data_IF_727694624149
#
_entry.id   IF_727694624149
#
_cell.length_a   1.000
_cell.length_b   1.000
_cell.length_c   1.000
_cell.angle_alpha   90.00
_cell.angle_beta   90.00
_cell.angle_gamma   90.00
#
_symmetry.space_group_name_H-M   'P 1'
#
loop_
_entity.id
_entity.type
_entity.pdbx_description
1 polymer ?
#
# COMPACT_ATOMS: atom_id res chain seq x y z
N UNK A 1 12.61 -16.40 -13.46
CA UNK A 1 12.31 -16.39 -15.00
C UNK A 1 11.73 -14.70 -14.58
N UNK A 2 11.54 -13.77 -15.23
CA UNK A 2 10.36 -12.77 -15.56
C UNK A 2 9.18 -13.15 -16.65
N UNK A 3 8.15 -12.77 -15.91
CA UNK A 3 6.68 -13.17 -16.69
C UNK A 3 6.30 -11.79 -16.26
N UNK A 4 5.03 -11.12 -17.46
CA UNK A 4 4.02 -10.52 -16.89
C UNK A 4 3.34 -11.12 -17.45
N UNK A 5 2.49 -10.72 -15.79
CA UNK A 5 1.15 -11.48 -14.97
C UNK A 5 -0.31 -10.84 -15.68
N UNK A 6 -1.10 -11.36 -16.17
CA UNK A 6 -2.24 -10.63 -16.62
C UNK A 6 -3.66 -11.64 -15.82
N UNK A 7 -3.12 -12.26 -14.89
CA UNK A 7 -4.15 -13.08 -14.31
C UNK A 7 -4.54 -12.35 -12.77
N UNK A 8 -5.04 -11.85 -12.07
CA UNK A 8 -5.22 -11.07 -10.75
C UNK A 8 -5.16 -12.18 -9.52
N UNK A 9 -5.54 -13.30 -10.03
CA UNK A 9 -5.59 -14.34 -8.53
C UNK A 9 -4.10 -14.81 -8.46
N UNK A 10 -3.60 -15.07 -9.42
CA UNK A 10 -1.94 -15.54 -9.55
C UNK A 10 -1.19 -14.20 -9.12
N UNK A 11 -1.82 -13.17 -10.01
CA UNK A 11 -0.81 -12.03 -9.07
C UNK A 11 -1.12 -11.58 -7.51
N UNK A 12 -1.99 -11.58 -7.11
CA UNK A 12 -2.27 -11.68 -5.73
C UNK A 12 -1.52 -12.33 -4.93
N UNK A 13 -2.02 -13.53 -4.96
CA UNK A 13 -1.18 -14.95 -4.69
C UNK A 13 0.44 -14.73 -4.63
N UNK A 14 1.27 -14.36 -5.86
CA UNK A 14 2.61 -14.51 -5.91
C UNK A 14 3.15 -13.16 -4.58
N UNK A 15 2.75 -11.96 -4.46
CA UNK A 15 2.93 -10.84 -4.32
C UNK A 15 2.28 -11.09 -2.88
N UNK A 16 1.37 -11.96 -2.38
CA UNK A 16 1.26 -12.17 -0.63
C UNK A 16 2.54 -13.16 0.11
N UNK A 17 3.06 -13.65 -0.94
CA UNK A 17 4.33 -15.09 -0.72
C UNK A 17 5.92 -13.55 -0.61
N UNK A 18 5.81 -12.88 -0.80
CA UNK A 18 6.66 -11.66 -0.73
C UNK A 18 7.02 -11.29 0.56
N UNK A 19 8.05 -10.98 1.31
CA UNK A 19 8.09 -10.19 2.78
C UNK A 19 7.83 -8.71 2.79
N UNK A 20 7.51 -8.35 1.58
CA UNK A 20 7.48 -6.66 1.54
C UNK A 20 6.36 -6.27 0.24
N UNK A 21 4.78 -7.40 0.44
CA UNK A 21 3.96 -7.30 -0.29
C UNK A 21 2.98 -6.11 0.47
N UNK A 22 2.30 -5.06 -0.84
CA UNK A 22 1.65 -3.61 0.01
C UNK A 22 0.49 -4.14 -0.82
N UNK A 23 -0.89 -3.72 -0.43
CA UNK A 23 -1.57 -2.90 -1.14
C UNK A 23 -1.49 -2.43 -2.11
N UNK A 24 -0.80 -1.41 -2.46
CA UNK A 24 -0.58 -0.46 -3.87
C UNK A 24 0.12 -1.25 -5.06
N UNK A 25 0.64 -2.48 -4.59
CA UNK A 25 1.22 -3.60 -5.30
C UNK A 25 -0.06 -4.47 -5.65
N UNK A 26 -1.23 -4.37 -5.40
CA UNK A 26 -2.03 -5.09 -5.67
C UNK A 26 -2.60 -4.82 -7.44
N UNK A 27 -3.62 -6.42 -7.74
CA UNK A 27 -4.00 -5.88 -8.90
C UNK A 27 -5.21 -4.79 -9.08
N UNK A 28 -5.99 -4.80 -7.63
CA UNK A 28 -7.07 -3.98 -7.67
C UNK A 28 -6.52 -2.99 -7.79
N UNK A 29 -5.18 -2.07 -6.61
CA UNK A 29 -4.51 -0.58 -6.91
C UNK A 29 -4.66 -0.69 -8.36
N UNK A 30 -3.52 -1.29 -9.26
CA UNK A 30 -3.33 -1.22 -10.89
C UNK A 30 -4.45 -0.72 -11.22
N UNK A 31 -5.47 -1.44 -11.60
CA UNK A 31 -6.76 -1.75 -11.50
C UNK A 31 -7.95 -0.05 -11.42
N UNK A 32 -8.08 -0.04 -10.66
CA UNK A 32 -8.50 1.78 -9.84
C UNK A 32 -7.48 2.95 -10.48
N UNK A 33 -6.14 2.41 -10.46
CA UNK A 33 -5.07 3.41 -11.37
C UNK A 33 -5.38 3.43 -12.89
N UNK A 34 -5.63 2.40 -14.12
CA UNK A 34 -6.10 2.56 -14.97
C UNK A 34 -6.98 3.22 -15.37
N UNK A 35 -7.72 3.76 -14.28
CA UNK A 35 -9.13 4.59 -15.03
C UNK A 35 -8.52 5.73 -14.39
N UNK A 36 -7.78 6.39 -13.83
CA UNK A 36 -6.81 7.39 -13.74
C UNK A 36 -5.68 7.75 -14.85
N UNK A 37 -5.92 7.13 -15.49
CA UNK A 37 -4.89 7.30 -16.92
C UNK A 37 -3.52 6.58 -16.73
N UNK A 38 -2.95 5.97 -15.77
CA UNK A 38 -2.31 4.87 -15.60
C UNK A 38 -2.50 3.76 -16.49
N UNK A 39 -1.38 2.57 -16.89
CA UNK A 39 -0.87 1.73 -17.61
C UNK A 39 -0.53 0.94 -16.49
N UNK A 40 -1.19 -0.16 -15.95
CA UNK A 40 -0.20 -1.22 -15.08
C UNK A 40 0.16 -2.03 -15.83
N UNK A 41 1.70 -2.65 -15.30
CA UNK A 41 2.40 -3.58 -16.13
C UNK A 41 2.83 -4.51 -14.93
N UNK A 42 2.55 -5.51 -14.76
CA UNK A 42 2.72 -6.70 -13.51
C UNK A 42 3.51 -7.79 -13.69
N UNK A 43 5.19 -7.35 -13.35
CA UNK A 43 5.71 -8.23 -13.16
C UNK A 43 6.50 -9.40 -12.51
N UNK A 44 6.46 -9.95 -12.38
CA UNK A 44 6.86 -11.43 -11.59
C UNK A 44 8.36 -11.72 -11.91
N UNK A 45 8.73 -12.34 -10.80
CA UNK A 45 10.25 -12.63 -10.87
C UNK A 45 10.16 -13.96 -9.78
N UNK A 46 10.84 -15.03 -10.71
CA UNK A 46 10.93 -16.15 -9.62
C UNK A 46 12.19 -17.05 -9.66
N UNK A 47 12.80 -17.34 -8.78
CA UNK A 47 14.03 -18.26 -8.66
C UNK A 47 14.11 -18.95 -9.51
N UNK A 48 15.97 -19.31 -9.60
CA UNK A 48 16.23 -20.06 -11.05
C UNK A 48 15.95 -21.67 -10.55
N UNK A 49 15.80 -22.06 -9.43
CA UNK A 49 15.55 -23.39 -8.84
C UNK A 49 13.99 -23.88 -8.78
N UNK A 50 13.01 -23.28 -9.47
CA UNK A 50 11.30 -23.35 -9.44
C UNK A 50 10.67 -22.06 -9.25
N UNK A 51 9.52 -22.18 -9.29
CA UNK A 51 8.29 -21.03 -9.51
C UNK A 51 8.39 -20.42 -8.52
N UNK A 52 8.85 -20.20 -7.16
CA UNK A 52 8.63 -19.52 -6.21
C UNK A 52 8.99 -18.08 -6.42
N UNK A 53 8.44 -17.53 -6.17
CA UNK A 53 8.06 -15.50 -6.39
C UNK A 53 9.46 -15.42 -5.96
N UNK A 54 10.31 -14.66 -6.09
CA UNK A 54 11.72 -13.95 -5.39
C UNK A 54 11.34 -12.19 -5.41
N UNK A 55 10.52 -11.84 -6.25
CA UNK A 55 10.16 -10.14 -6.07
C UNK A 55 9.15 -10.19 -7.51
N UNK A 56 8.72 -9.10 -7.19
CA UNK A 56 7.49 -8.61 -8.24
C UNK A 56 7.37 -6.69 -8.05
N UNK A 57 6.79 -6.60 -8.98
CA UNK A 57 6.44 -5.18 -9.30
C UNK A 57 5.22 -4.79 -10.26
N UNK A 58 4.29 -4.31 -9.56
CA UNK A 58 3.30 -3.71 -10.17
C UNK A 58 3.68 -2.06 -10.86
N UNK A 59 4.29 -2.11 -11.90
CA UNK A 59 4.46 -0.93 -12.52
C UNK A 59 3.24 0.14 -13.13
N UNK A 60 3.00 0.97 -12.54
CA UNK A 60 2.10 2.51 -13.23
C UNK A 60 3.16 3.06 -14.17
N UNK A 61 3.00 2.80 -15.63
CA UNK A 61 3.22 3.76 -16.78
C UNK A 61 1.78 4.71 -16.87
N UNK A 62 2.37 5.82 -17.14
CA UNK A 62 1.27 7.12 -17.70
C UNK A 62 2.44 8.40 -19.21
N UNK A 63 1.52 8.36 -19.90
CA UNK A 63 2.10 9.00 -20.85
C UNK A 63 1.59 10.35 -20.74
N UNK A 64 2.75 10.48 -20.87
CA UNK A 64 2.73 12.14 -21.52
C UNK A 64 2.49 13.19 -22.74
N UNK A 65 1.08 13.26 -22.75
CA UNK A 65 0.94 14.40 -23.97
C UNK A 65 0.50 13.26 -25.48
N UNK A 66 1.25 14.10 -26.71
CA UNK A 66 1.29 13.68 -27.60
C UNK A 66 2.78 12.76 -28.04
N UNK A 67 3.83 13.14 -27.31
CA UNK A 67 5.17 12.48 -27.65
C UNK A 67 5.05 11.24 -27.05
N UNK A 68 6.13 10.38 -27.44
CA UNK A 68 6.10 9.08 -26.95
C UNK A 68 6.99 9.55 -25.70
N UNK A 69 6.92 9.81 -24.96
CA UNK A 69 6.93 10.26 -23.56
C UNK A 69 6.54 9.30 -22.38
N UNK A 70 7.16 8.91 -21.56
CA UNK A 70 5.86 8.26 -20.03
C UNK A 70 6.80 8.67 -18.76
N UNK A 71 6.18 8.34 -18.02
CA UNK A 71 6.48 8.82 -16.37
C UNK A 71 5.84 7.35 -16.08
N UNK A 72 7.00 6.56 -15.11
CA UNK A 72 6.50 5.22 -14.65
C UNK A 72 6.83 5.36 -12.67
N UNK A 73 5.72 4.77 -12.41
CA UNK A 73 5.78 4.66 -10.44
C UNK A 73 5.65 3.19 -10.13
N UNK A 74 6.44 2.67 -9.16
CA UNK A 74 6.01 1.69 -8.78
C UNK A 74 5.88 1.85 -6.87
N UNK A 75 4.92 2.30 -6.68
CA UNK A 75 4.16 2.37 -5.75
C UNK A 75 4.52 1.56 -4.46
N UNK A 76 5.26 1.62 -2.95
CA UNK A 76 5.72 1.07 -1.97
C UNK A 76 6.58 -0.18 -3.12
N UNK A 77 7.11 -0.41 -3.98
CA UNK A 77 7.55 -1.56 -4.81
C UNK A 77 8.84 -0.91 -4.70
N UNK A 78 9.59 -2.01 -5.67
CA UNK A 78 9.82 -3.70 -6.00
C UNK A 78 9.32 -4.26 -4.59
N UNK A 79 8.50 -5.20 -4.14
CA UNK A 79 8.40 -6.44 -3.54
C UNK A 79 9.34 -7.20 -3.75
N UNK A 80 10.38 -7.02 -3.04
CA UNK A 80 11.46 -8.36 -2.13
C UNK A 80 12.21 -8.25 -1.06
N UNK A 81 12.98 -9.35 -0.56
CA UNK A 81 13.49 -9.57 0.23
C UNK A 81 15.12 -8.57 0.02
N UNK A 82 15.17 -7.00 0.29
CA UNK A 82 16.51 -6.05 0.65
C UNK A 82 17.47 -6.37 1.12
N UNK A 83 17.48 -7.16 2.20
CA UNK A 83 18.62 -7.94 2.18
C UNK A 83 19.48 -8.62 1.55
N UNK A 84 18.45 -9.28 0.29
CA UNK A 84 19.25 -10.04 -1.04
C UNK A 84 19.74 -9.03 -2.05
N UNK A 85 21.36 -8.52 -1.67
CA UNK A 85 22.33 -7.28 -2.15
C UNK A 85 21.89 -7.61 -4.26
N UNK A 86 21.77 -9.09 -4.28
CA UNK A 86 22.08 -9.56 -5.80
C UNK A 86 20.82 -9.79 -6.24
N UNK A 87 19.61 -10.13 -5.56
CA UNK A 87 18.21 -9.75 -6.44
C UNK A 87 17.65 -8.05 -6.40
N UNK A 88 18.31 -7.20 -5.48
CA UNK A 88 18.00 -5.78 -5.22
C UNK A 88 18.61 -5.16 -6.56
N UNK A 89 20.23 -5.92 -6.87
CA UNK A 89 20.71 -5.07 -7.94
C UNK A 89 19.89 -5.60 -9.65
N UNK A 90 19.72 -6.93 -9.52
CA UNK A 90 18.67 -7.60 -10.77
C UNK A 90 17.54 -7.05 -10.97
N UNK A 91 16.85 -6.54 -9.61
CA UNK A 91 15.28 -5.91 -9.71
C UNK A 91 15.61 -5.02 -10.51
N UNK A 92 16.23 -4.01 -9.44
CA UNK A 92 16.95 -2.50 -10.35
C UNK A 92 17.11 -2.18 -11.75
N UNK A 93 18.18 -2.96 -12.11
CA UNK A 93 18.38 -3.44 -13.50
C UNK A 93 17.47 -3.45 -14.39
N UNK A 94 16.41 -4.17 -14.16
CA UNK A 94 15.37 -4.58 -15.05
C UNK A 94 13.80 -3.84 -14.79
N UNK A 95 13.91 -2.93 -13.84
CA UNK A 95 12.94 -1.73 -13.64
C UNK A 95 13.84 -0.33 -14.93
N UNK A 96 15.01 -0.39 -14.83
CA UNK A 96 15.97 0.65 -15.28
C UNK A 96 15.54 0.31 -17.34
N UNK A 97 15.95 -1.40 -17.49
CA UNK A 97 15.63 -1.60 -18.65
C UNK A 97 13.99 -1.56 -19.05
N UNK A 98 13.15 -1.67 -18.55
CA UNK A 98 11.56 -1.13 -18.72
C UNK A 98 11.44 -0.18 -19.27
N UNK A 99 12.16 0.90 -18.20
CA UNK A 99 12.07 2.26 -18.52
C UNK A 99 12.48 3.05 -19.69
N UNK A 100 13.79 2.52 -20.17
CA UNK A 100 13.81 2.75 -21.46
C UNK A 100 13.11 2.46 -22.64
N UNK A 101 12.74 0.55 -22.49
CA UNK A 101 11.94 0.56 -23.43
C UNK A 101 10.86 1.27 -23.38
N UNK A 102 10.19 1.70 -22.32
CA UNK A 102 8.89 2.34 -22.63
C UNK A 102 9.20 4.39 -22.34
N UNK A 103 10.33 4.41 -22.86
CA UNK A 103 10.48 5.86 -23.08
C UNK A 103 10.68 6.60 -21.93
N UNK A 104 10.55 6.43 -20.91
CA UNK A 104 10.38 6.88 -19.63
C UNK A 104 11.01 7.98 -19.45
N UNK A 105 10.66 9.09 -18.79
CA UNK A 105 11.41 10.13 -18.51
C UNK A 105 12.22 9.47 -17.11
N UNK A 106 11.18 9.23 -16.41
CA UNK A 106 11.93 8.74 -15.45
C UNK A 106 11.00 7.32 -14.93
N UNK A 107 11.26 6.53 -13.99
CA UNK A 107 10.72 5.66 -13.00
C UNK A 107 11.44 5.85 -11.90
N UNK A 108 10.12 6.01 -11.25
CA UNK A 108 10.22 6.42 -9.52
C UNK A 108 9.88 5.22 -8.55
N UNK A 109 10.58 4.84 -7.33
CA UNK A 109 10.08 4.15 -6.76
C UNK A 109 9.78 4.41 -5.31
N UNK A 110 9.54 4.18 -4.15
CA UNK A 110 9.24 4.75 -2.78
C UNK A 110 8.91 2.98 -1.88
N UNK A 111 10.15 2.35 -1.40
CA UNK A 111 9.89 0.69 -1.02
C UNK A 111 10.40 1.19 0.68
N UNK A 112 9.68 0.06 1.54
CA UNK A 112 9.13 0.24 2.53
C UNK A 112 10.35 0.11 3.21
N UNK A 113 11.06 0.62 2.75
CA UNK A 113 12.84 0.20 3.73
C UNK A 113 12.89 1.24 4.63
N UNK A 114 13.42 1.61 6.09
CA UNK A 114 13.65 2.13 7.13
C UNK A 114 14.92 2.51 6.75
N UNK A 115 15.11 4.26 6.28
CA UNK A 115 16.63 4.80 5.91
C UNK A 115 17.76 4.43 6.99
N UNK A 116 17.32 4.78 8.46
CA UNK A 116 18.02 4.52 9.49
C UNK A 116 18.33 3.11 10.06
N UNK A 117 18.07 2.17 9.82
CA UNK A 117 18.88 1.15 9.45
C UNK A 117 19.68 0.52 8.99
N UNK A 118 20.47 -0.34 9.44
CA UNK A 118 21.51 -1.30 8.19
C UNK A 118 21.14 -1.20 6.98
N UNK A 119 20.21 -2.08 6.33
CA UNK A 119 19.37 -2.34 5.28
C UNK A 119 18.99 -1.14 4.80
N UNK A 120 18.35 -0.34 5.21
CA UNK A 120 18.11 0.73 4.86
C UNK A 120 19.69 1.71 3.94
N UNK A 121 20.32 2.10 4.77
CA UNK A 121 21.93 2.56 4.75
C UNK A 121 22.17 1.72 3.37
N UNK A 122 22.53 0.47 3.48
CA UNK A 122 22.56 -0.35 2.19
C UNK A 122 22.01 -0.52 0.73
N UNK A 123 20.78 -0.20 0.94
CA UNK A 123 19.92 0.10 -0.21
C UNK A 123 19.89 1.57 -0.51
N UNK A 124 19.98 2.48 0.24
CA UNK A 124 20.54 3.83 -0.41
C UNK A 124 21.43 4.07 -1.26
N UNK A 125 22.60 3.23 -0.15
CA UNK A 125 23.66 3.47 -1.49
C UNK A 125 23.38 2.93 -2.75
N UNK A 126 23.23 1.62 -2.67
CA UNK A 126 23.27 0.82 -3.86
C UNK A 126 22.47 1.55 -4.73
N UNK A 127 21.13 2.44 -4.81
CA UNK A 127 20.08 3.20 -5.49
C UNK A 127 21.51 4.37 -5.96
N UNK A 128 22.30 4.74 -5.11
CA UNK A 128 22.96 5.94 -5.75
C UNK A 128 24.18 5.49 -6.73
N UNK A 129 24.81 4.44 -6.35
CA UNK A 129 25.66 4.00 -7.12
C UNK A 129 25.08 3.63 -8.15
N UNK A 130 23.93 3.13 -8.58
CA UNK A 130 23.11 3.14 -9.58
C UNK A 130 22.34 4.09 -10.20
N UNK A 131 23.20 5.26 -9.76
CA UNK A 131 22.44 6.88 -10.47
C UNK A 131 20.98 7.28 -10.15
N UNK A 132 20.34 6.33 -9.18
CA UNK A 132 19.33 6.60 -8.73
C UNK A 132 18.86 8.07 -7.52
N UNK A 133 18.23 8.69 -7.79
CA UNK A 133 18.02 10.15 -7.00
C UNK A 133 16.99 10.26 -6.20
N UNK A 134 16.84 10.89 -4.89
CA UNK A 134 15.29 11.31 -3.94
C UNK A 134 14.84 12.10 -4.44
N UNK A 135 14.14 11.89 -4.92
CA UNK A 135 12.78 12.57 -5.34
C UNK A 135 12.57 13.57 -4.57
N UNK A 136 12.04 14.89 -5.52
CA UNK A 136 11.50 16.17 -4.28
C UNK A 136 9.97 16.10 -3.93
N UNK A 137 9.45 15.74 -4.61
CA UNK A 137 7.82 15.34 -4.60
C UNK A 137 7.76 14.44 -4.03
N UNK A 138 6.98 14.23 -2.86
CA UNK A 138 6.69 12.77 -2.70
C UNK A 138 5.76 12.62 -2.39
N UNK A 139 5.08 11.36 -3.23
CA UNK A 139 3.74 10.75 -3.28
C UNK A 139 3.39 9.83 -1.91
N UNK A 140 4.08 9.51 -1.55
CA UNK A 140 3.76 8.94 0.22
C UNK A 140 4.38 9.45 0.72
N UNK A 141 3.64 8.92 1.95
CA UNK A 141 4.19 9.82 3.09
C UNK A 141 4.95 9.03 3.70
N UNK A 142 6.31 9.85 4.56
CA UNK A 142 7.69 8.92 4.97
C UNK A 142 7.53 8.25 6.62
N UNK A 143 6.97 8.88 6.93
CA UNK A 143 6.11 8.26 8.43
C UNK A 143 4.96 7.83 8.19
N UNK A 144 5.25 6.53 9.04
CA UNK A 144 4.12 5.61 9.46
C UNK A 144 4.54 5.15 10.19
N UNK A 145 3.52 5.18 11.73
CA UNK A 145 3.38 4.76 12.74
C UNK A 145 2.38 3.03 12.55
N UNK A 146 3.24 2.05 12.92
CA UNK A 146 3.28 0.61 12.78
C UNK A 146 2.84 0.18 14.07
N UNK A 147 1.79 -0.67 14.19
CA UNK A 147 1.82 -1.42 15.99
C UNK A 147 1.60 -2.89 15.75
N UNK A 148 2.44 -3.26 15.92
CA UNK A 148 2.49 -4.79 15.92
C UNK A 148 1.12 -5.17 16.76
N UNK A 149 -0.02 -5.94 15.87
CA UNK A 149 -0.73 -6.78 16.50
C UNK A 149 -1.19 -8.21 16.89
N UNK A 150 0.47 -8.64 16.56
CA UNK A 150 0.31 -10.29 17.41
C UNK A 150 -0.09 -10.65 19.51
N UNK A 151 0.37 -9.36 19.97
CA UNK A 151 -0.11 -9.24 21.16
C UNK A 151 -1.87 -9.63 21.82
N UNK A 152 -1.94 -9.59 22.93
CA UNK A 152 -3.26 -9.87 23.14
C UNK A 152 -4.15 -8.57 23.02
N UNK A 153 -5.40 -7.75 22.66
CA UNK A 153 -5.85 -7.16 22.87
C UNK A 153 -6.01 -6.17 24.66
N UNK A 154 -5.64 -6.79 25.33
CA UNK A 154 -5.67 -6.51 26.43
C UNK A 154 -3.73 -6.13 27.20
N UNK A 155 -2.83 -6.63 26.50
CA UNK A 155 -1.67 -6.21 26.22
C UNK A 155 -0.94 -5.11 25.23
N UNK A 156 -2.06 -5.02 23.96
CA UNK A 156 -1.92 -3.81 23.20
C UNK A 156 -2.91 -2.65 24.51
N UNK A 157 -3.68 -2.96 24.84
CA UNK A 157 -4.35 -1.74 25.56
C UNK A 157 -3.85 -0.87 27.08
N UNK A 158 -2.92 -1.93 27.58
CA UNK A 158 -1.70 -2.00 28.64
C UNK A 158 -0.97 -1.39 28.25
N UNK A 159 -0.08 -1.43 26.98
CA UNK A 159 0.70 -0.37 26.25
C UNK A 159 0.37 0.69 25.81
N UNK A 160 -0.68 1.25 25.71
CA UNK A 160 -1.13 2.61 25.69
C UNK A 160 -0.81 3.48 26.79
N UNK A 161 -0.78 4.64 26.10
CA UNK A 161 -0.70 5.69 27.76
C UNK A 161 -1.77 5.53 28.08
N UNK A 162 -1.90 5.88 29.72
CA UNK A 162 -2.74 5.98 30.73
C UNK A 162 -4.20 6.44 30.43
N UNK A 163 -3.90 7.95 29.92
CA UNK A 163 -5.15 9.01 29.13
C UNK A 163 -5.61 8.01 27.92
N UNK A 164 -5.04 7.72 27.12
CA UNK A 164 -5.94 6.86 26.17
C UNK A 164 -6.27 5.49 26.27
N UNK A 165 -6.04 4.67 26.97
CA UNK A 165 -6.88 3.69 27.47
C UNK A 165 -7.80 4.05 28.51
N UNK A 166 -7.89 5.04 29.54
CA UNK A 166 -8.85 5.59 29.73
C UNK A 166 -10.18 6.29 29.28
N UNK A 167 -9.52 6.48 28.00
CA UNK A 167 -11.04 7.72 26.89
C UNK A 167 -11.36 5.92 26.08
N UNK A 168 -10.39 5.43 25.64
CA UNK A 168 -11.14 4.26 24.71
C UNK A 168 -11.94 3.18 25.81
N UNK A 169 -11.95 2.98 27.01
CA UNK A 169 -13.00 2.43 27.97
C UNK A 169 -13.83 3.34 27.81
N UNK A 170 -13.69 4.79 28.57
CA UNK A 170 -14.81 5.93 28.37
C UNK A 170 -15.35 5.75 27.85
N UNK A 171 -15.74 5.50 26.55
CA UNK A 171 -16.21 5.73 24.89
C UNK A 171 -17.15 4.71 25.18
N UNK A 172 -16.55 3.45 25.41
CA UNK A 172 -18.00 2.23 25.19
C UNK A 172 -18.41 2.26 26.76
N UNK A 173 -18.01 2.93 28.07
CA UNK A 173 -19.08 3.45 28.73
C UNK A 173 -20.31 4.54 28.36
N UNK A 174 -20.25 5.66 27.43
CA UNK A 174 -20.62 6.05 26.77
C UNK A 174 -21.67 5.49 25.83
N UNK A 175 -21.70 4.27 25.59
CA UNK A 175 -22.52 4.14 24.59
C UNK A 175 -22.40 3.88 23.30
N UNK A 176 -20.61 4.14 22.94
CA UNK A 176 -20.21 4.04 21.71
C UNK A 176 -20.13 2.53 21.36
N UNK A 177 -20.37 2.16 20.08
CA UNK A 177 -20.62 0.62 19.39
C UNK A 177 -20.18 0.89 17.81
N UNK A 178 -19.09 0.16 17.62
CA UNK A 178 -18.77 -0.36 16.39
C UNK A 178 -18.90 -1.11 15.62
N UNK A 179 -19.52 -1.35 14.66
CA UNK A 179 -20.07 -2.17 13.74
C UNK A 179 -19.41 -2.01 12.41
N UNK A 180 -19.01 -2.82 11.48
CA UNK A 180 -18.42 -3.76 10.01
C UNK A 180 -19.20 -2.72 9.23
N UNK A 181 -18.86 -1.60 8.36
CA UNK A 181 -19.62 -1.07 7.27
C UNK A 181 -19.32 -2.15 6.28
N UNK A 182 -20.60 -1.29 5.48
CA UNK A 182 -20.89 -2.22 4.08
C UNK A 182 -20.72 -0.75 2.77
N UNK A 183 -20.74 -1.42 0.95
CA UNK A 183 -20.75 -0.71 0.35
C UNK A 183 -21.66 0.52 0.62
N UNK A 184 -22.94 0.68 0.96
CA UNK A 184 -24.21 1.05 0.95
C UNK A 184 -23.33 2.75 1.90
N UNK A 185 -22.55 2.34 3.33
CA UNK A 185 -22.06 2.82 4.00
C UNK A 185 -21.06 4.21 3.24
N UNK A 186 -20.74 4.22 2.58
CA UNK A 186 -19.58 4.83 1.58
C UNK A 186 -19.82 6.18 1.55
N UNK A 187 -21.30 6.73 0.87
CA UNK A 187 -21.69 8.49 1.12
C UNK A 187 -21.27 8.58 2.57
N UNK A 188 -21.98 7.99 3.91
CA UNK A 188 -21.44 8.21 4.95
C UNK A 188 -20.16 8.45 5.49
N UNK A 189 -19.53 7.44 5.02
CA UNK A 189 -17.83 7.76 5.19
C UNK A 189 -17.17 8.67 4.66
N UNK A 190 -17.72 9.46 3.35
CA UNK A 190 -17.47 10.20 2.50
C UNK A 190 -17.64 11.83 3.19
N UNK A 191 -18.97 11.60 3.47
CA UNK A 191 -19.66 12.75 4.19
C UNK A 191 -18.68 13.14 5.37
N UNK A 192 -18.46 12.09 6.04
CA UNK A 192 -17.43 12.21 7.49
C UNK A 192 -15.83 12.93 7.07
N UNK A 193 -15.55 12.13 6.14
CA UNK A 193 -14.44 12.75 5.63
C UNK A 193 -14.46 14.20 4.94
N UNK A 194 -15.32 14.14 4.35
CA UNK A 194 -14.87 15.67 3.91
C UNK A 194 -15.42 16.70 4.79
N UNK A 195 -16.01 16.58 5.58
CA UNK A 195 -16.25 17.62 7.28
C UNK A 195 -15.22 17.08 7.96
N UNK A 196 -14.37 16.37 8.23
CA UNK A 196 -12.91 16.41 8.86
C UNK A 196 -11.92 17.28 8.18
N UNK A 197 -12.17 17.12 6.39
CA UNK A 197 -11.14 17.70 5.17
C UNK A 197 -10.98 19.80 5.64
N UNK A 198 -12.66 19.77 5.87
CA UNK A 198 -13.24 21.26 5.93
C UNK A 198 -12.51 21.76 7.75
N UNK A 199 -12.58 20.83 8.24
CA UNK A 199 -12.22 21.10 9.57
C UNK A 199 -10.68 21.56 9.78
N UNK A 200 -9.96 20.40 9.39
CA UNK A 200 -8.69 20.86 9.42
C UNK A 200 -7.79 21.08 7.95
N UNK A 201 -8.65 21.55 7.11
CA UNK A 201 -7.67 22.57 6.26
C UNK A 201 -7.40 21.73 5.07
N UNK A 202 -7.84 20.55 4.69
CA UNK A 202 -6.64 19.78 3.46
C UNK A 202 -8.09 19.57 2.34
N UNK A 203 -7.48 19.81 1.32
CA UNK A 203 -7.65 19.15 -0.24
C UNK A 203 -7.85 17.79 0.12
N UNK A 204 -9.57 17.42 -0.59
CA UNK A 204 -9.80 15.63 -0.65
C UNK A 204 -10.26 15.89 -2.40
N UNK A 205 -9.70 14.51 -2.70
CA UNK A 205 -10.73 14.15 -4.11
C UNK A 205 -12.32 14.30 -3.91
N UNK A 206 -12.74 14.37 -5.10
CA UNK A 206 -14.29 14.23 -4.97
C UNK A 206 -14.89 12.86 -4.75
N UNK A 207 -16.13 12.72 -4.80
CA UNK A 207 -16.89 11.33 -3.86
C UNK A 207 -16.92 10.34 -4.36
N UNK A 208 -16.64 10.56 -6.12
CA UNK A 208 -16.61 9.49 -7.25
C UNK A 208 -15.50 8.69 -7.13
N UNK A 209 -14.64 9.56 -6.69
CA UNK A 209 -12.91 8.83 -6.49
C UNK A 209 -13.08 8.16 -5.16
N UNK A 210 -13.71 8.46 -3.93
CA UNK A 210 -13.12 7.43 -2.84
C UNK A 210 -14.59 6.62 -2.93
N UNK A 211 -15.75 6.57 -3.68
CA UNK A 211 -16.80 5.41 -3.82
C UNK A 211 -16.23 3.90 -4.81
N UNK A 212 -15.33 4.61 -5.76
CA UNK A 212 -14.56 4.29 -6.56
C UNK A 212 -13.54 2.99 -6.15
N UNK A 213 -12.42 3.87 -5.35
CA UNK A 213 -11.25 2.99 -4.53
C UNK A 213 -12.09 2.49 -3.38
N UNK A 214 -12.57 2.65 -2.46
CA UNK A 214 -12.98 2.45 -1.56
C UNK A 214 -13.93 1.06 -1.93
N UNK A 215 -15.14 1.11 -2.53
CA UNK A 215 -16.08 0.10 -3.15
C UNK A 215 -15.14 -0.34 -4.11
N UNK A 216 -14.18 -0.69 -4.60
CA UNK A 216 -13.36 -1.96 -5.29
C UNK A 216 -12.32 -2.52 -3.95
N UNK A 217 -11.79 -1.91 -2.98
CA UNK A 217 -10.98 -2.54 -2.12
C UNK A 217 -11.96 -3.71 -1.00
N UNK A 218 -13.10 -2.79 -0.62
CA UNK A 218 -14.19 -3.43 -0.05
C UNK A 218 -14.73 -4.70 -0.92
N UNK A 219 -15.01 -4.85 -1.87
CA UNK A 219 -15.63 -5.73 -2.92
C UNK A 219 -13.98 -6.72 -2.71
N UNK A 220 -13.24 -6.63 -2.78
CA UNK A 220 -11.96 -7.24 -2.95
C UNK A 220 -11.43 -7.88 -1.35
N UNK A 221 -12.24 -7.80 -0.73
CA UNK A 221 -12.13 -7.99 0.66
C UNK A 221 -10.74 -7.34 1.28
N UNK A 222 -9.81 -5.86 0.57
CA UNK A 222 -8.65 -5.64 1.16
C UNK A 222 -8.73 -4.22 1.98
N UNK A 223 -10.50 -3.78 2.43
CA UNK A 223 -10.70 -2.99 3.25
C UNK A 223 -11.83 -3.47 4.00
N UNK A 224 -11.93 -2.97 5.09
CA UNK A 224 -13.38 -3.10 5.70
C UNK A 224 -13.30 -1.95 6.89
N UNK A 225 -14.47 -0.89 6.19
CA UNK A 225 -14.63 0.08 7.03
C UNK A 225 -15.23 -0.24 8.59
N UNK A 226 -15.13 1.05 9.54
CA UNK A 226 -15.49 0.88 10.56
C UNK A 226 -16.70 2.05 10.66
N UNK A 227 -18.05 2.20 11.74
CA UNK A 227 -18.56 2.92 11.60
C UNK A 227 -18.86 2.91 13.31
N UNK A 228 -18.18 3.78 14.08
CA UNK A 228 -18.57 3.69 15.25
C UNK A 228 -20.06 4.78 15.40
N UNK A 229 -20.66 4.53 16.33
CA UNK A 229 -22.32 4.50 16.24
C UNK A 229 -22.72 5.15 17.99
N UNK A 230 -23.75 5.94 18.28
CA UNK A 230 -23.80 6.29 19.90
C UNK A 230 -25.34 6.39 19.52
N UNK A 231 -26.50 5.27 19.93
CA UNK A 231 -27.48 5.38 20.03
C UNK A 231 -28.27 5.20 18.79
N UNK A 232 -27.33 4.45 17.81
CA UNK A 232 -27.93 4.47 16.49
C UNK A 232 -27.26 5.41 15.52
N UNK A 233 -26.88 6.15 15.91
CA UNK A 233 -26.30 7.62 15.38
C UNK A 233 -24.79 7.60 14.54
N UNK A 234 -24.48 7.65 13.79
CA UNK A 234 -22.60 7.50 13.60
C UNK A 234 -22.42 9.18 14.35
N UNK A 235 -21.02 8.53 14.55
CA UNK A 235 -20.12 9.42 15.19
C UNK A 235 -18.80 9.46 15.04
N UNK A 236 -18.29 8.59 14.10
CA UNK A 236 -17.02 8.37 13.35
C UNK A 236 -17.06 7.21 12.31
N UNK A 237 -16.55 7.28 11.05
CA UNK A 237 -15.97 6.41 10.15
C UNK A 237 -14.33 6.23 9.95
N UNK A 238 -13.66 5.24 10.28
CA UNK A 238 -12.69 4.74 9.87
C UNK A 238 -12.57 3.59 8.59
N UNK A 239 -12.12 4.01 7.56
CA UNK A 239 -11.57 3.20 6.39
C UNK A 239 -10.52 2.45 7.40
N UNK A 240 -10.83 1.31 7.19
CA UNK A 240 -9.12 0.67 7.29
C UNK A 240 -8.98 -0.61 6.01
N UNK A 241 -7.97 -0.54 5.74
CA UNK A 241 -7.30 -1.22 4.69
C UNK A 241 -6.88 -2.45 5.49
N UNK A 242 -7.43 -3.44 5.29
CA UNK A 242 -7.12 -5.10 5.45
C UNK A 242 -5.71 -5.80 4.77
N UNK A 243 -4.48 -6.00 4.93
CA UNK A 243 -3.43 -6.90 4.09
C UNK A 243 -4.15 -8.27 4.83
N UNK A 244 -4.49 -8.73 4.07
CA UNK A 244 -4.85 -10.07 4.08
C UNK A 244 -4.17 -10.78 3.30
N UNK A 245 -2.56 -9.86 2.89
CA UNK A 245 -1.49 -10.72 2.41
C UNK A 245 -0.24 -10.61 3.54
N UNK A 246 -0.31 -9.59 4.54
CA UNK A 246 0.67 -9.49 5.58
C UNK A 246 0.41 -10.86 6.61
N UNK A 247 -0.54 -10.79 6.83
CA UNK A 247 -1.09 -12.05 7.97
C UNK A 247 -0.06 -13.56 7.62
N UNK A 248 -0.12 -13.81 5.84
CA UNK A 248 1.08 -14.95 5.71
C UNK A 248 2.32 -14.65 5.92
N UNK A 249 2.86 -13.43 5.51
CA UNK A 249 4.57 -13.57 6.13
C UNK A 249 4.93 -13.49 7.49
N UNK A 250 3.81 -13.36 8.72
CA UNK A 250 4.39 -12.98 9.90
C UNK A 250 4.40 -14.41 10.46
N UNK A 251 3.58 -15.70 10.14
CA UNK A 251 4.00 -16.86 10.14
C UNK A 251 5.45 -17.76 9.95
N UNK A 252 6.40 -17.25 8.84
CA UNK A 252 6.99 -18.34 8.65
C UNK A 252 8.79 -17.82 9.31
N UNK A 253 8.09 -17.10 10.88
CA UNK A 253 10.01 -16.74 11.19
C UNK A 253 9.62 -17.09 12.89
N UNK A 254 9.13 -18.46 12.63
CA UNK A 254 9.60 -19.15 13.76
C UNK A 254 10.90 -20.65 13.08
#
# INVERSE_FOLDING_TARGET
MKSLITDPGRWNSALSDLPTAHVLQTWEWGAFKSRHGWQPARYLWTASDGDRPCAAASVLTRRLGRFPSAVMYVPKGPALNYGNTILLEQTLARLETTARQERALFVKIDPDVWADTAEGKMVVERLRNRGWRPSREQIQFRNTMLLDLKPSPDDLLMAMNSKWRYNTRLAGRKGVMVRRGALNDLPLLYAMYAETAARDGFIIRPEDYYADAWGLFIKAGLAQPLVAEVKGEPVSPIAMGGDAMGARAGLRHL
#
